data_IF_918570317018
#
_entry.id   IF_918570317018
#
_cell.length_a   1.000
_cell.length_b   1.000
_cell.length_c   1.000
_cell.angle_alpha   90.00
_cell.angle_beta   90.00
_cell.angle_gamma   90.00
#
_symmetry.space_group_name_H-M   'P 1'
#
loop_
_entity.id
_entity.type
_entity.pdbx_description
1 polymer ?
#
# COMPACT_ATOMS: atom_id res chain seq x y z
N UNK A 1 -64.49 65.34 -50.62
CA UNK A 1 -63.32 65.14 -50.21
C UNK A 1 -63.14 63.87 -49.07
N UNK A 2 -62.19 62.61 -49.15
CA UNK A 2 -61.88 62.05 -48.40
C UNK A 2 -62.35 60.99 -47.22
N UNK A 3 -63.10 59.86 -47.90
CA UNK A 3 -63.34 58.71 -46.72
C UNK A 3 -62.46 57.97 -45.92
N UNK A 4 -62.04 57.75 -44.93
CA UNK A 4 -61.57 57.55 -43.94
C UNK A 4 -61.88 55.95 -43.41
N UNK A 5 -61.45 55.01 -43.60
CA UNK A 5 -61.35 53.72 -43.07
C UNK A 5 -60.75 53.24 -42.60
N UNK A 6 -60.46 52.61 -40.92
CA UNK A 6 -59.43 52.79 -39.97
C UNK A 6 -59.17 51.07 -40.17
N UNK A 7 -58.22 50.90 -40.35
CA UNK A 7 -57.61 49.02 -40.54
C UNK A 7 -57.12 48.76 -39.43
N UNK A 8 -57.54 47.77 -38.57
CA UNK A 8 -57.00 47.51 -37.37
C UNK A 8 -56.13 46.48 -37.29
N UNK A 9 -54.59 46.36 -37.13
CA UNK A 9 -53.70 45.72 -37.26
C UNK A 9 -52.96 44.61 -36.11
N UNK A 10 -53.53 43.69 -35.83
CA UNK A 10 -53.60 42.56 -34.95
C UNK A 10 -51.49 42.08 -35.10
N UNK A 11 -50.95 42.31 -33.94
CA UNK A 11 -49.29 41.65 -33.85
C UNK A 11 -49.43 40.71 -33.20
N UNK A 12 -49.19 39.05 -33.94
CA UNK A 12 -49.32 37.79 -33.61
C UNK A 12 -48.14 37.77 -32.42
N UNK A 13 -47.65 37.03 -31.33
CA UNK A 13 -46.39 36.98 -31.16
C UNK A 13 -46.06 35.82 -31.53
N UNK A 14 -45.18 35.28 -32.14
CA UNK A 14 -44.64 33.53 -32.04
C UNK A 14 -43.73 33.30 -30.79
N UNK A 15 -44.16 32.16 -29.93
CA UNK A 15 -43.60 31.73 -28.58
C UNK A 15 -41.92 30.85 -29.71
N UNK A 16 -41.09 30.56 -29.06
CA UNK A 16 -39.84 30.08 -29.49
C UNK A 16 -40.05 28.49 -28.72
N UNK A 17 -39.68 27.36 -29.86
CA UNK A 17 -39.86 25.93 -29.80
C UNK A 17 -38.96 25.85 -28.68
N UNK A 18 -38.90 25.08 -27.47
CA UNK A 18 -37.76 24.19 -26.98
C UNK A 18 -37.49 23.38 -27.78
N UNK A 19 -36.04 23.54 -28.18
CA UNK A 19 -34.79 22.42 -27.84
C UNK A 19 -34.77 22.00 -27.52
N UNK A 20 -35.06 20.68 -27.21
CA UNK A 20 -34.84 19.50 -26.41
C UNK A 20 -33.10 18.98 -26.87
N UNK A 21 -32.30 19.57 -25.60
CA UNK A 21 -30.74 19.05 -25.83
C UNK A 21 -30.62 17.42 -25.44
N UNK A 22 -30.14 16.63 -26.10
CA UNK A 22 -30.34 15.34 -25.91
C UNK A 22 -28.77 15.65 -25.13
N UNK A 23 -29.34 14.77 -24.13
CA UNK A 23 -27.39 14.31 -23.32
C UNK A 23 -26.86 13.12 -23.93
N UNK A 24 -26.17 13.41 -24.51
CA UNK A 24 -25.04 12.20 -24.73
C UNK A 24 -24.50 11.29 -23.54
N UNK A 25 -25.13 10.54 -23.50
CA UNK A 25 -24.60 9.65 -22.07
C UNK A 25 -23.17 8.98 -22.35
N UNK A 26 -22.18 9.48 -22.41
CA UNK A 26 -20.76 8.93 -22.66
C UNK A 26 -21.24 6.99 -21.99
N UNK A 27 -20.48 6.20 -22.31
CA UNK A 27 -19.96 5.19 -21.69
C UNK A 27 -19.54 4.97 -20.00
N UNK A 28 -20.00 4.47 -19.38
CA UNK A 28 -19.83 4.49 -17.76
C UNK A 28 -18.83 3.48 -17.93
N UNK A 29 -17.16 3.35 -18.09
CA UNK A 29 -16.63 2.35 -18.44
C UNK A 29 -16.31 2.30 -16.95
N UNK A 30 -16.01 1.66 -15.81
CA UNK A 30 -15.61 0.49 -14.91
C UNK A 30 -14.32 0.51 -15.18
N UNK A 31 -13.89 1.68 -14.29
CA UNK A 31 -12.31 2.16 -14.59
C UNK A 31 -11.68 0.59 -14.04
N UNK A 32 -11.02 -0.30 -14.49
CA UNK A 32 -10.60 -1.63 -13.89
C UNK A 32 -9.36 -1.50 -13.18
N UNK A 33 -9.33 -1.77 -11.84
CA UNK A 33 -8.21 -1.45 -10.63
C UNK A 33 -6.67 -1.92 -11.52
N UNK A 34 -5.42 -1.60 -11.80
CA UNK A 34 -4.35 -2.34 -12.45
C UNK A 34 -3.68 -2.82 -11.29
N UNK A 35 -3.08 -3.87 -11.69
CA UNK A 35 -2.85 -4.97 -11.11
C UNK A 35 -1.10 -5.30 -11.25
N UNK A 36 -0.40 -4.23 -10.52
CA UNK A 36 1.10 -4.40 -10.44
C UNK A 36 1.50 -5.68 -9.80
N UNK A 37 2.32 -6.31 -10.17
CA UNK A 37 3.28 -7.65 -9.09
C UNK A 37 4.79 -7.66 -9.68
N UNK A 38 5.43 -7.72 -8.70
CA UNK A 38 6.87 -8.05 -8.17
C UNK A 38 7.61 -8.94 -9.14
N UNK A 39 8.48 -8.74 -9.41
CA UNK A 39 9.33 -10.07 -10.61
C UNK A 39 9.42 -11.04 -9.23
N UNK A 40 9.77 -12.48 -10.17
CA UNK A 40 9.52 -13.39 -9.04
C UNK A 40 11.42 -13.78 -8.63
N UNK A 41 11.60 -13.95 -7.27
CA UNK A 41 12.73 -14.17 -7.35
C UNK A 41 13.44 -15.66 -7.72
N UNK A 42 14.34 -15.44 -8.04
CA UNK A 42 15.15 -16.42 -8.67
C UNK A 42 15.85 -18.15 -7.62
N UNK A 43 16.14 -17.69 -6.67
CA UNK A 43 16.19 -19.31 -6.10
C UNK A 43 15.41 -19.92 -5.66
N UNK A 44 15.98 -20.93 -5.24
CA UNK A 44 15.32 -22.29 -4.42
C UNK A 44 14.11 -22.60 -3.83
N UNK A 45 14.70 -21.50 -2.61
CA UNK A 45 14.46 -21.65 -1.69
C UNK A 45 12.88 -20.82 -1.40
N UNK A 46 11.89 -20.99 -1.03
CA UNK A 46 10.76 -20.03 -0.59
C UNK A 46 10.84 -18.99 0.81
N UNK A 47 10.56 -18.13 0.47
CA UNK A 47 10.61 -16.81 1.35
C UNK A 47 9.42 -16.97 2.30
N UNK A 48 9.87 -16.69 3.58
CA UNK A 48 8.97 -16.56 4.59
C UNK A 48 8.84 -15.16 5.27
N UNK A 49 8.27 -14.57 5.97
CA UNK A 49 8.46 -12.70 6.06
C UNK A 49 7.22 -13.03 7.91
N UNK A 50 8.16 -12.22 8.87
CA UNK A 50 7.63 -12.17 10.22
C UNK A 50 7.12 -10.43 10.17
N UNK A 51 6.46 -9.49 10.22
CA UNK A 51 6.72 -8.53 10.83
C UNK A 51 7.39 -8.45 12.67
N UNK A 52 7.54 -7.89 12.77
CA UNK A 52 7.66 -7.68 14.64
C UNK A 52 7.67 -6.22 14.62
N UNK A 53 6.87 -6.18 15.98
CA UNK A 53 7.15 -4.66 16.52
C UNK A 53 8.06 -4.79 18.14
N UNK A 54 9.57 -3.85 17.59
CA UNK A 54 10.20 -4.02 18.90
C UNK A 54 9.68 -2.52 19.84
N UNK A 55 10.15 -3.20 20.98
CA UNK A 55 9.52 -1.57 21.92
C UNK A 55 10.98 -2.03 23.11
N UNK A 56 11.97 -0.79 22.62
CA UNK A 56 12.75 -0.24 23.48
C UNK A 56 12.64 0.78 24.15
N UNK A 57 12.10 0.37 25.41
CA UNK A 57 12.18 0.90 26.60
C UNK A 57 13.20 1.60 27.27
N UNK A 58 14.34 1.63 26.95
CA UNK A 58 15.63 1.92 27.80
C UNK A 58 16.07 3.22 27.02
N UNK A 59 15.31 3.91 25.66
CA UNK A 59 15.49 4.78 24.76
C UNK A 59 14.39 5.92 24.66
N UNK A 60 14.40 6.91 24.90
CA UNK A 60 13.33 7.68 24.78
C UNK A 60 13.26 7.88 22.57
N UNK A 61 12.31 8.17 22.01
CA UNK A 61 12.54 8.45 20.78
C UNK A 61 12.59 9.55 20.84
N UNK A 62 13.89 9.75 19.56
CA UNK A 62 14.54 10.88 19.36
C UNK A 62 13.95 11.86 18.40
N UNK A 63 12.67 11.49 17.90
CA UNK A 63 12.17 12.15 16.61
C UNK A 63 10.53 12.51 17.54
N UNK A 64 9.52 12.01 18.22
CA UNK A 64 8.65 12.11 19.23
C UNK A 64 9.22 12.47 20.21
N UNK A 65 9.41 13.89 21.02
CA UNK A 65 9.41 14.03 22.62
C UNK A 65 8.63 13.29 23.66
N UNK A 66 7.14 13.50 23.10
CA UNK A 66 6.37 12.50 24.07
C UNK A 66 6.96 11.08 24.35
N UNK A 67 7.05 10.45 23.80
CA UNK A 67 7.19 8.95 23.11
C UNK A 67 8.36 8.93 24.33
N UNK A 68 8.42 8.14 25.50
CA UNK A 68 8.96 7.69 26.10
C UNK A 68 10.22 6.58 25.62
N UNK A 69 9.42 6.04 25.16
CA UNK A 69 10.27 4.49 24.54
C UNK A 69 10.19 4.88 23.16
N UNK A 70 11.51 4.00 22.91
CA UNK A 70 11.97 3.96 21.14
C UNK A 70 10.94 2.66 20.70
N UNK A 71 9.59 2.88 19.70
CA UNK A 71 9.29 1.69 19.02
C UNK A 71 10.33 1.77 17.46
N UNK A 72 10.28 0.91 16.94
CA UNK A 72 10.95 0.21 15.53
C UNK A 72 9.74 -1.03 15.30
N UNK A 73 9.57 -1.05 13.90
CA UNK A 73 8.80 -2.03 13.31
C UNK A 73 9.82 -2.48 11.86
N UNK A 74 10.09 -3.99 12.08
CA UNK A 74 11.05 -4.46 11.92
C UNK A 74 10.39 -5.56 10.54
N UNK A 75 11.13 -5.94 9.31
CA UNK A 75 10.29 -7.17 8.76
C UNK A 75 11.80 -7.89 8.85
N UNK A 76 11.56 -9.48 9.23
CA UNK A 76 12.34 -10.47 9.32
C UNK A 76 11.74 -11.34 7.98
N UNK A 77 13.05 -11.78 7.22
CA UNK A 77 12.66 -12.51 5.94
C UNK A 77 13.76 -13.58 6.16
N UNK A 78 13.15 -14.84 5.44
CA UNK A 78 14.23 -16.18 6.12
C UNK A 78 13.51 -17.53 4.62
N UNK A 79 14.49 -17.77 4.57
CA UNK A 79 14.33 -18.92 3.94
C UNK A 79 13.35 -20.16 4.52
N UNK A 80 12.10 -20.12 3.92
CA UNK A 80 10.90 -21.18 4.87
C UNK A 80 10.44 -22.68 4.12
N UNK A 81 10.07 -22.94 4.97
CA UNK A 81 9.47 -24.62 4.40
C UNK A 81 8.00 -24.12 3.31
N UNK A 82 8.39 -25.13 2.58
CA UNK A 82 6.65 -24.81 2.13
C UNK A 82 5.78 -25.15 2.73
N UNK A 83 4.68 -24.04 2.65
CA UNK A 83 3.78 -23.71 3.16
C UNK A 83 2.53 -23.15 2.37
N UNK A 84 1.90 -23.86 1.99
CA UNK A 84 0.80 -23.60 0.91
C UNK A 84 -0.55 -23.10 1.85
N UNK A 85 -0.56 -23.27 3.01
CA UNK A 85 -1.48 -22.96 3.91
C UNK A 85 -1.71 -21.47 4.09
N UNK A 86 -0.47 -21.07 4.12
CA UNK A 86 0.01 -19.44 4.93
C UNK A 86 -0.39 -18.13 3.83
N UNK A 87 -0.99 -17.57 4.07
CA UNK A 87 -1.24 -16.11 3.04
C UNK A 87 -0.04 -15.71 2.78
N UNK A 88 0.17 -15.08 1.24
CA UNK A 88 1.10 -14.17 0.78
C UNK A 88 1.09 -13.17 1.62
N UNK A 89 2.13 -12.30 1.71
CA UNK A 89 2.18 -11.16 2.49
C UNK A 89 1.80 -9.78 1.60
N UNK A 90 1.22 -8.97 1.95
CA UNK A 90 0.88 -7.87 1.06
C UNK A 90 2.13 -6.81 1.16
N UNK A 91 2.82 -6.33 -0.05
CA UNK A 91 3.68 -5.68 0.05
C UNK A 91 4.04 -4.69 1.20
N UNK A 92 2.53 -3.52 1.67
CA UNK A 92 2.60 -2.92 2.39
C UNK A 92 1.60 -2.71 3.49
N UNK A 93 1.87 -3.06 4.57
CA UNK A 93 0.65 -2.79 6.19
C UNK A 93 -0.65 -2.23 4.91
N UNK A 94 -1.88 -2.27 4.99
CA UNK A 94 -3.16 -1.40 4.58
C UNK A 94 -3.42 0.01 4.84
N UNK A 95 -2.58 0.50 6.27
CA UNK A 95 -2.61 1.90 6.51
C UNK A 95 -1.32 2.20 5.72
N UNK A 96 -0.18 1.50 5.44
CA UNK A 96 0.68 2.32 4.78
C UNK A 96 -0.04 2.08 3.07
N UNK A 97 -0.59 1.03 2.62
CA UNK A 97 -0.88 1.18 1.27
C UNK A 97 -1.57 2.56 1.45
N UNK A 98 -2.77 2.98 1.94
CA UNK A 98 -3.63 4.37 1.91
C UNK A 98 -2.42 5.15 1.61
N UNK A 99 -1.90 5.32 2.94
CA UNK A 99 -0.78 6.49 3.20
C UNK A 99 0.12 6.69 1.52
N UNK A 100 0.58 5.57 0.89
CA UNK A 100 1.24 5.47 -0.46
C UNK A 100 0.72 5.82 -1.67
N UNK A 101 -1.02 5.51 -1.72
CA UNK A 101 -1.94 6.20 -2.73
C UNK A 101 -2.29 7.28 -2.48
N UNK A 102 -2.06 8.23 -1.12
CA UNK A 102 -2.41 9.30 -1.18
C UNK A 102 -1.06 10.46 -1.41
N UNK A 103 0.18 10.07 -0.72
CA UNK A 103 1.38 10.58 -1.49
C UNK A 103 1.57 10.24 -2.76
N UNK A 104 1.26 9.52 -3.35
CA UNK A 104 1.29 9.20 -5.06
C UNK A 104 0.17 9.87 -6.01
N UNK A 105 -0.38 10.91 -5.49
CA UNK A 105 -1.77 11.39 -6.24
C UNK A 105 -2.59 10.42 -6.58
N UNK A 106 -2.63 9.24 -6.48
CA UNK A 106 -3.81 8.21 -6.61
C UNK A 106 -4.65 8.39 -5.97
N UNK A 107 -5.68 8.12 -7.02
CA UNK A 107 -7.24 7.89 -6.44
C UNK A 107 -6.92 6.19 -5.61
N UNK A 108 -7.78 6.42 -4.47
CA UNK A 108 -8.30 5.06 -4.12
C UNK A 108 -8.45 3.78 -4.63
N UNK A 109 -8.11 2.60 -5.12
CA UNK A 109 -8.50 1.66 -5.94
C UNK A 109 -8.31 1.73 -7.20
N UNK A 110 -7.66 2.87 -7.59
CA UNK A 110 -6.65 2.62 -8.95
C UNK A 110 -5.97 1.30 -8.43
N UNK A 111 -5.07 0.97 -7.86
CA UNK A 111 -4.22 0.57 -8.21
C UNK A 111 -4.49 -0.86 -7.27
N UNK A 112 -4.62 -2.33 -7.38
CA UNK A 112 -4.95 -2.77 -6.46
C UNK A 112 -3.24 -3.25 -5.54
N UNK A 113 -3.22 -3.60 -4.46
CA UNK A 113 -2.06 -3.99 -3.39
C UNK A 113 -1.34 -4.99 -4.17
N UNK A 114 0.00 -4.78 -4.52
CA UNK A 114 0.68 -6.05 -5.29
C UNK A 114 0.91 -6.72 -3.66
N UNK A 115 0.61 -8.44 -3.68
CA UNK A 115 1.54 -9.33 -3.46
C UNK A 115 2.96 -9.72 -3.44
N UNK A 116 3.54 -9.87 -2.79
CA UNK A 116 4.65 -10.40 -2.42
C UNK A 116 4.92 -11.89 -2.61
N UNK A 117 6.47 -12.69 -2.70
CA UNK A 117 6.44 -13.62 -2.87
C UNK A 117 6.76 -14.69 -1.68
N UNK A 118 6.92 -14.10 -0.41
CA UNK A 118 7.00 -14.23 1.04
C UNK A 118 5.31 -14.58 1.58
N UNK A 119 5.42 -15.66 2.36
CA UNK A 119 4.48 -15.93 3.16
C UNK A 119 4.34 -15.44 4.38
N UNK A 120 3.30 -14.82 5.12
CA UNK A 120 3.27 -14.52 6.47
C UNK A 120 3.61 -16.08 7.53
N UNK A 121 4.30 -15.87 8.58
CA UNK A 121 4.37 -16.54 9.47
C UNK A 121 4.46 -18.10 9.11
N UNK A 122 5.38 -18.31 7.95
CA UNK A 122 5.81 -19.82 7.14
C UNK A 122 6.87 -20.33 8.47
N UNK A 123 6.96 -21.49 8.43
CA UNK A 123 7.57 -22.11 9.24
C UNK A 123 9.31 -22.29 8.77
N UNK A 124 9.87 -21.45 9.46
CA UNK A 124 12.09 -21.49 8.95
C UNK A 124 12.43 -22.80 8.75
N UNK A 125 13.04 -22.40 7.92
CA UNK A 125 13.78 -23.75 6.76
C UNK A 125 14.99 -23.33 7.79
N UNK A 126 15.53 -24.58 8.28
CA UNK A 126 16.93 -24.45 9.31
C UNK A 126 17.48 -24.95 8.32
N UNK A 127 18.98 -24.06 8.36
CA UNK A 127 19.96 -25.68 7.60
C UNK A 127 21.29 -25.56 8.90
N UNK A 128 21.82 -26.55 9.06
CA UNK A 128 23.15 -26.72 9.71
C UNK A 128 23.97 -25.83 9.67
N UNK A 129 24.30 -25.20 10.17
CA UNK A 129 25.60 -24.08 10.57
C UNK A 129 25.07 -22.53 10.63
N UNK A 130 23.63 -22.53 10.18
CA UNK A 130 23.02 -21.00 10.16
C UNK A 130 22.74 -20.53 8.76
N UNK A 131 22.08 -19.32 8.89
CA UNK A 131 21.79 -18.40 8.10
C UNK A 131 22.55 -17.11 7.92
N UNK A 132 23.52 -16.69 6.72
CA UNK A 132 24.13 -15.28 6.80
C UNK A 132 23.03 -14.46 6.82
N UNK A 133 23.33 -13.66 7.72
CA UNK A 133 22.42 -12.40 8.15
C UNK A 133 22.50 -11.14 7.63
N UNK A 134 21.69 -10.39 6.58
CA UNK A 134 21.86 -8.79 6.13
C UNK A 134 20.78 -8.14 7.27
N UNK A 135 21.65 -7.25 7.19
CA UNK A 135 20.79 -5.98 8.00
C UNK A 135 20.75 -4.80 7.16
N UNK A 136 19.29 -4.20 6.73
CA UNK A 136 19.16 -3.34 5.71
C UNK A 136 18.12 -1.77 6.33
N UNK A 137 18.55 -1.25 6.24
CA UNK A 137 18.08 0.24 6.54
C UNK A 137 17.65 0.65 5.26
N UNK A 138 16.20 1.49 5.12
CA UNK A 138 16.03 1.88 3.95
C UNK A 138 16.59 3.80 4.23
N UNK A 139 16.90 3.76 3.00
CA UNK A 139 16.85 5.90 3.22
C UNK A 139 15.94 6.85 3.57
N UNK A 140 16.02 8.23 3.35
CA UNK A 140 15.36 8.73 4.15
C UNK A 140 14.30 8.92 3.17
N UNK A 141 12.80 9.14 3.88
CA UNK A 141 11.70 9.15 3.18
C UNK A 141 11.05 7.50 2.77
N UNK A 142 12.16 6.53 2.62
CA UNK A 142 11.57 5.28 2.31
C UNK A 142 11.13 4.59 3.60
N UNK A 143 10.63 3.42 3.15
CA UNK A 143 9.92 1.99 4.44
C UNK A 143 10.80 0.95 4.49
N UNK A 144 10.33 0.21 5.49
CA UNK A 144 11.23 -0.87 5.13
C UNK A 144 10.96 -2.31 4.26
N UNK A 145 9.90 -1.83 3.26
CA UNK A 145 9.58 -2.85 2.15
C UNK A 145 10.25 -2.09 1.11
N UNK A 146 10.74 -0.90 1.15
CA UNK A 146 11.10 -0.15 0.26
C UNK A 146 12.82 -1.27 -0.97
N UNK A 147 12.84 -2.17 -0.08
CA UNK A 147 13.94 -2.99 -0.71
C UNK A 147 13.35 -4.65 -0.44
N UNK A 148 11.88 -4.90 -0.60
CA UNK A 148 10.90 -6.07 -1.40
C UNK A 148 11.64 -6.75 -2.06
N UNK A 149 11.83 -6.54 -3.63
CA UNK A 149 13.18 -7.31 -4.73
C UNK A 149 14.31 -7.79 -4.12
N UNK A 150 14.99 -7.30 -3.50
CA UNK A 150 16.05 -7.78 -3.42
C UNK A 150 16.72 -8.35 -2.29
N UNK A 151 15.16 -8.11 -1.06
CA UNK A 151 15.25 -9.11 0.18
C UNK A 151 14.85 -10.63 -0.51
N UNK A 152 13.55 -10.77 -1.31
CA UNK A 152 13.09 -12.10 -1.38
C UNK A 152 13.99 -12.40 -2.49
N UNK A 153 14.81 -12.18 -3.58
CA UNK A 153 16.29 -12.59 -4.14
C UNK A 153 17.16 -12.96 -3.33
N UNK A 154 17.70 -12.46 -2.41
CA UNK A 154 19.01 -12.59 -1.38
C UNK A 154 18.52 -14.15 -0.19
N UNK A 155 16.98 -14.13 -0.15
CA UNK A 155 16.11 -15.33 1.26
C UNK A 155 15.86 -16.16 -0.24
N UNK A 156 15.57 -15.90 -1.15
CA UNK A 156 15.74 -17.49 -2.09
C UNK A 156 16.72 -18.26 -2.10
N UNK A 157 18.03 -17.33 -2.23
CA UNK A 157 19.34 -17.72 -2.22
C UNK A 157 20.38 -18.41 -1.09
N UNK A 158 18.90 -18.29 0.35
CA UNK A 158 19.89 -18.92 1.20
C UNK A 158 19.96 -17.97 2.84
N UNK A 159 20.14 -16.37 2.44
CA UNK A 159 20.01 -15.76 2.82
C UNK A 159 18.89 -15.42 4.35
N UNK A 160 19.17 -14.93 5.29
CA UNK A 160 18.02 -14.19 6.19
C UNK A 160 18.71 -12.46 6.28
N UNK A 161 17.79 -12.24 5.97
CA UNK A 161 17.59 -10.62 6.17
C UNK A 161 16.65 -9.98 7.09
N UNK A 162 17.12 -8.91 7.64
CA UNK A 162 16.24 -7.99 8.67
C UNK A 162 16.08 -6.58 8.20
N UNK A 163 14.81 -6.07 7.76
CA UNK A 163 15.01 -4.78 7.57
C UNK A 163 13.70 -3.86 8.76
N UNK A 164 14.61 -2.79 8.52
CA UNK A 164 14.00 -1.72 9.66
C UNK A 164 13.26 -0.63 9.11
N UNK A 165 12.17 -0.20 9.89
CA UNK A 165 11.47 0.87 9.68
C UNK A 165 12.28 2.42 10.18
N UNK A 166 12.10 3.24 9.61
CA UNK A 166 12.91 4.44 10.48
C UNK A 166 11.24 5.59 10.99
N UNK A 167 11.21 6.12 12.12
CA UNK A 167 9.66 6.41 12.69
C UNK A 167 9.76 7.52 11.83
N UNK A 168 10.54 8.29 11.41
CA UNK A 168 10.39 9.42 11.23
C UNK A 168 9.32 9.55 9.86
N UNK A 169 9.09 9.29 8.94
CA UNK A 169 7.53 9.26 8.03
C UNK A 169 6.89 8.76 8.07
N UNK A 170 5.63 9.73 7.99
CA UNK A 170 4.43 9.38 8.06
C UNK A 170 4.01 8.28 7.43
N UNK A 171 4.43 8.03 6.35
CA UNK A 171 4.08 5.68 5.46
C UNK A 171 5.00 5.40 6.66
N UNK A 172 6.38 5.05 7.40
CA UNK A 172 7.00 4.58 8.20
C UNK A 172 6.04 4.35 9.56
N UNK A 173 5.22 5.56 9.59
CA UNK A 173 4.30 5.61 11.10
C UNK A 173 2.94 5.15 10.93
N UNK A 174 1.95 4.77 9.64
CA UNK A 174 1.30 4.24 9.46
C UNK A 174 1.64 2.32 9.29
N UNK A 175 2.59 2.22 9.42
CA UNK A 175 3.47 0.92 9.05
C UNK A 175 2.93 0.32 10.26
N UNK A 176 2.55 1.34 11.87
CA UNK A 176 2.65 0.35 12.63
C UNK A 176 1.43 0.33 13.22
N UNK A 177 1.03 -1.26 14.11
CA UNK A 177 -0.10 -1.91 14.71
C UNK A 177 -0.78 -0.69 15.31
N UNK A 178 -2.38 -0.38 15.00
CA UNK A 178 -3.12 1.02 15.89
C UNK A 178 -3.59 0.28 17.19
N UNK A 179 -3.98 -0.59 17.19
CA UNK A 179 -4.60 -1.61 18.37
C UNK A 179 -3.75 -1.76 19.31
N UNK A 180 -2.53 -1.71 19.61
CA UNK A 180 -1.56 -2.50 20.50
C UNK A 180 -0.98 -4.12 19.83
N UNK A 181 0.71 -4.33 19.57
CA UNK A 181 0.59 -5.26 18.66
C UNK A 181 0.70 -6.47 19.24
N UNK A 182 0.23 -7.41 19.12
CA UNK A 182 0.10 -8.65 20.29
C UNK A 182 1.07 -9.98 19.23
N UNK A 183 2.50 -10.48 19.57
CA UNK A 183 3.31 -11.30 18.75
C UNK A 183 2.77 -12.36 19.32
N UNK A 184 2.29 -12.98 18.33
CA UNK A 184 1.35 -14.23 18.06
C UNK A 184 2.15 -15.28 18.65
N UNK A 185 4.00 -15.05 18.62
CA UNK A 185 4.70 -16.26 18.50
C UNK A 185 6.19 -15.83 19.67
N UNK A 186 5.88 -14.59 20.05
CA UNK A 186 6.92 -13.91 20.72
C UNK A 186 6.71 -14.80 22.38
N UNK A 187 7.69 -16.06 22.33
CA UNK A 187 8.24 -16.36 23.90
C UNK A 187 8.65 -15.37 24.52
N UNK A 188 8.13 -15.13 25.71
CA UNK A 188 8.85 -14.11 26.51
C UNK A 188 10.07 -14.77 27.30
#
# INVERSE_FOLDING_TARGET
>A
MLVGVALLVSVGVAGPSPAYAQVVQAPTTTAQALRPSLPRPTGEDRVGVVPLHLVDRSRPDPWVPAQRVRELMVSLWYPARPSHDRPLAPWLPPAAWARFEQDSGLRPGVLRMPLTHGRVDAPVDRQPGGQPVVLYSPGLGGNRDSGTVLVEQLVSLGYMWWSRSITRTTLARSSFPTDGWKCPRCRR
#
